data_IF_446022761143
#
_entry.id   IF_446022761143
#
_cell.length_a   1.000
_cell.length_b   1.000
_cell.length_c   1.000
_cell.angle_alpha   90.00
_cell.angle_beta   90.00
_cell.angle_gamma   90.00
#
_symmetry.space_group_name_H-M   'P 1'
#
loop_
_entity.id
_entity.type
_entity.pdbx_description
1 polymer ?
#
# COMPACT_ATOMS: atom_id res chain seq x y z
N UNK A 1 16.61 -17.20 -20.40
CA UNK A 1 16.68 -16.77 -18.82
C UNK A 1 15.39 -15.79 -18.80
N UNK A 2 14.42 -16.84 -17.63
CA UNK A 2 13.24 -15.94 -17.06
C UNK A 2 13.51 -14.81 -16.78
N UNK A 3 12.52 -13.73 -17.18
CA UNK A 3 12.91 -11.96 -16.11
C UNK A 3 12.27 -12.06 -15.14
N UNK A 4 12.42 -12.38 -13.64
CA UNK A 4 12.12 -11.98 -12.79
C UNK A 4 11.24 -11.02 -12.55
N UNK A 5 9.19 -11.22 -12.59
CA UNK A 5 8.77 -10.15 -12.56
C UNK A 5 7.63 -9.59 -11.40
N UNK A 6 7.57 -8.54 -10.40
CA UNK A 6 6.94 -7.67 -9.82
C UNK A 6 6.22 -6.76 -10.07
N UNK A 7 5.02 -7.04 -9.40
CA UNK A 7 3.67 -6.14 -9.48
C UNK A 7 3.37 -5.45 -8.32
N UNK A 8 2.99 -4.31 -7.71
CA UNK A 8 3.15 -3.36 -6.53
C UNK A 8 1.58 -2.74 -6.48
N UNK A 9 0.83 -3.47 -5.87
CA UNK A 9 -0.68 -3.51 -5.66
C UNK A 9 -0.99 -2.35 -4.48
N UNK A 10 -2.38 -2.05 -4.30
CA UNK A 10 -2.88 -1.23 -2.85
C UNK A 10 -4.44 -0.78 -3.30
N UNK A 11 -4.86 -0.39 -2.24
CA UNK A 11 -6.16 0.27 -2.05
C UNK A 11 -5.39 1.55 -2.77
N UNK A 12 -6.38 2.60 -2.85
CA UNK A 12 -6.30 4.28 -2.59
C UNK A 12 -5.39 4.09 -1.30
N UNK A 13 -4.62 5.55 -1.21
CA UNK A 13 -3.94 6.00 -0.24
C UNK A 13 -3.24 5.13 0.81
N UNK A 14 -2.80 3.74 0.03
CA UNK A 14 -1.84 2.63 0.71
C UNK A 14 -0.72 2.74 0.44
N UNK A 15 0.16 4.18 0.31
CA UNK A 15 1.67 4.56 0.22
C UNK A 15 2.19 3.85 -0.55
N UNK A 16 1.83 3.66 -2.05
CA UNK A 16 2.44 3.52 -2.96
C UNK A 16 3.18 4.35 -3.78
N UNK A 17 2.64 5.40 -3.62
CA UNK A 17 3.99 7.11 -3.85
C UNK A 17 4.70 6.70 -3.28
N UNK A 18 4.12 6.77 -2.04
CA UNK A 18 5.92 7.38 -1.23
C UNK A 18 6.65 5.74 -1.28
N UNK A 19 6.24 4.87 -1.19
CA UNK A 19 7.14 3.99 -1.95
C UNK A 19 7.68 3.88 -2.56
N UNK A 20 7.70 4.42 -3.91
CA UNK A 20 8.16 4.54 -5.24
C UNK A 20 8.95 5.52 -5.21
N UNK A 21 8.81 6.53 -4.53
CA UNK A 21 9.36 7.83 -4.06
C UNK A 21 10.89 7.54 -2.88
N UNK A 22 10.74 6.98 -2.28
CA UNK A 22 11.95 6.37 -1.50
C UNK A 22 12.44 5.35 -1.84
N UNK A 23 11.72 4.09 -2.38
CA UNK A 23 12.50 3.19 -3.25
C UNK A 23 13.45 3.90 -4.45
N UNK A 24 13.04 4.92 -5.06
CA UNK A 24 13.92 5.41 -6.52
C UNK A 24 15.36 6.49 -5.49
N UNK A 25 14.61 6.98 -4.20
CA UNK A 25 15.95 7.73 -3.90
C UNK A 25 16.64 6.43 -3.12
N UNK A 26 16.25 5.20 -2.36
CA UNK A 26 17.15 4.32 -2.16
C UNK A 26 18.35 3.80 -3.27
N UNK A 27 17.90 3.63 -4.31
CA UNK A 27 18.62 2.89 -5.30
C UNK A 27 19.26 4.12 -6.35
N UNK A 28 18.99 5.21 -6.41
CA UNK A 28 20.21 6.50 -6.88
C UNK A 28 20.70 7.27 -6.67
N UNK A 29 20.51 7.87 -4.90
CA UNK A 29 21.18 8.70 -4.53
C UNK A 29 22.50 8.25 -4.13
N UNK A 30 22.83 6.57 -3.91
CA UNK A 30 23.97 6.10 -3.54
C UNK A 30 24.01 7.01 -2.26
N UNK A 31 23.35 6.73 -1.18
CA UNK A 31 24.08 6.59 0.39
C UNK A 31 24.47 5.69 0.50
N UNK A 32 26.14 5.91 0.72
CA UNK A 32 27.22 4.79 0.52
C UNK A 32 27.15 3.68 1.42
N UNK A 33 26.80 3.58 2.55
CA UNK A 33 26.48 3.02 3.82
C UNK A 33 25.13 2.24 3.72
N UNK A 34 23.76 2.37 3.08
CA UNK A 34 23.02 1.69 3.46
C UNK A 34 22.85 0.40 2.36
N UNK A 35 23.25 -0.70 2.84
CA UNK A 35 23.48 -1.69 1.85
C UNK A 35 22.59 -2.56 1.85
N UNK A 36 22.19 -2.12 0.03
CA UNK A 36 20.19 -2.80 -0.58
C UNK A 36 21.18 -3.53 -0.86
N UNK A 37 20.39 -4.96 -0.87
CA UNK A 37 19.57 -6.32 -1.65
C UNK A 37 19.62 -6.28 -2.61
N UNK A 38 18.89 -4.96 -3.56
CA UNK A 38 19.33 -4.57 -5.02
C UNK A 38 19.24 -3.57 -5.42
N UNK A 39 20.36 -3.85 -6.74
CA UNK A 39 21.13 -2.21 -7.12
C UNK A 39 20.06 -1.88 -8.28
N UNK A 40 19.71 -0.72 -9.14
CA UNK A 40 18.96 -0.03 -9.74
C UNK A 40 19.74 -0.24 -11.37
N UNK A 41 19.22 -0.54 -12.31
CA UNK A 41 19.85 -0.86 -13.78
C UNK A 41 19.14 -0.07 -14.66
N UNK A 42 18.27 -0.01 -14.76
CA UNK A 42 17.64 0.60 -16.29
C UNK A 42 15.94 1.06 -15.63
N UNK A 43 15.27 2.03 -16.16
CA UNK A 43 14.23 2.16 -16.41
C UNK A 43 13.16 2.21 -17.43
N UNK A 44 12.54 1.16 -17.58
CA UNK A 44 11.77 0.29 -18.61
C UNK A 44 10.37 1.57 -19.06
N UNK A 45 9.78 2.17 -17.79
CA UNK A 45 8.54 2.81 -18.66
C UNK A 45 8.35 4.04 -17.25
N UNK A 46 7.55 4.75 -17.32
CA UNK A 46 7.91 6.31 -16.30
C UNK A 46 8.73 7.23 -16.61
N UNK A 47 8.51 8.89 -16.68
CA UNK A 47 9.49 9.50 -16.77
C UNK A 47 10.15 10.02 -15.37
N UNK A 48 11.35 9.72 -15.96
CA UNK A 48 12.37 10.01 -14.65
C UNK A 48 12.42 11.40 -14.15
N UNK A 49 12.02 12.91 -14.75
CA UNK A 49 11.42 13.97 -14.02
C UNK A 49 10.35 13.63 -13.11
N UNK A 50 9.37 12.82 -13.33
CA UNK A 50 8.27 12.48 -12.30
C UNK A 50 8.83 12.11 -10.97
N UNK A 51 9.67 10.80 -10.98
CA UNK A 51 10.51 10.33 -10.02
C UNK A 51 11.44 11.21 -9.46
N UNK A 52 12.07 12.00 -9.90
CA UNK A 52 12.59 12.62 -9.62
C UNK A 52 12.11 13.86 -8.52
N UNK A 53 10.42 14.12 -9.28
CA UNK A 53 9.59 14.80 -8.56
C UNK A 53 9.62 14.35 -7.37
N UNK A 54 9.10 13.20 -7.16
CA UNK A 54 8.27 12.50 -6.22
C UNK A 54 8.99 12.28 -5.20
N UNK A 55 10.55 12.05 -5.51
CA UNK A 55 11.91 11.54 -4.32
C UNK A 55 11.88 13.02 -3.79
N UNK A 56 12.00 14.25 -4.65
CA UNK A 56 12.47 15.50 -4.24
C UNK A 56 11.31 15.64 -2.88
N UNK A 57 10.00 15.82 -3.14
CA UNK A 57 8.81 15.89 -2.08
C UNK A 57 9.25 15.34 -0.97
N UNK A 58 9.29 13.70 -1.22
CA UNK A 58 9.41 12.78 -0.22
C UNK A 58 11.13 13.29 0.99
N UNK A 59 11.92 13.96 -0.09
CA UNK A 59 12.86 14.17 0.61
C UNK A 59 12.86 15.72 1.44
N UNK A 60 12.14 16.63 0.99
CA UNK A 60 11.60 17.72 1.70
C UNK A 60 10.39 16.93 2.47
N UNK A 61 10.25 15.91 3.19
CA UNK A 61 8.69 16.08 4.17
C UNK A 61 7.56 16.09 3.42
N UNK A 62 7.20 16.39 2.53
CA UNK A 62 6.07 16.86 2.36
C UNK A 62 5.17 15.56 1.53
N UNK A 63 3.70 15.65 1.87
CA UNK A 63 2.92 15.01 1.25
C UNK A 63 3.01 14.94 -0.24
N UNK A 64 2.78 13.77 -0.60
CA UNK A 64 2.57 13.44 -2.27
C UNK A 64 1.43 13.90 -2.64
N UNK A 65 1.20 14.90 -3.55
CA UNK A 65 0.00 15.32 -4.44
C UNK A 65 -0.97 14.17 -4.37
N UNK A 66 -2.18 14.01 -4.38
CA UNK A 66 -2.67 13.07 -4.76
C UNK A 66 -2.67 12.57 -6.56
N UNK A 67 -2.14 11.38 -6.59
CA UNK A 67 -2.24 10.84 -8.04
C UNK A 67 -3.51 11.37 -9.05
N UNK A 68 -3.35 12.43 -9.86
CA UNK A 68 -4.57 12.89 -10.77
C UNK A 68 -4.53 11.77 -11.32
N UNK A 69 -5.93 11.31 -11.56
CA UNK A 69 -6.22 10.11 -12.61
C UNK A 69 -6.01 10.20 -13.80
N UNK A 70 -6.30 11.37 -14.28
CA UNK A 70 -5.71 11.28 -16.12
C UNK A 70 -3.97 11.22 -16.14
N UNK A 71 -3.22 10.58 -15.90
CA UNK A 71 -1.86 10.29 -16.24
C UNK A 71 -1.22 9.01 -15.54
N UNK A 72 -2.42 8.13 -15.77
CA UNK A 72 -1.73 6.82 -15.61
C UNK A 72 -0.58 5.96 -16.73
N UNK A 73 0.32 6.50 -15.89
CA UNK A 73 1.60 6.19 -16.27
C UNK A 73 2.21 4.89 -15.40
N UNK A 74 2.05 3.85 -16.37
CA UNK A 74 2.81 2.46 -15.71
C UNK A 74 4.54 2.98 -15.72
N UNK A 75 4.90 2.92 -14.36
CA UNK A 75 5.78 3.16 -13.92
C UNK A 75 6.84 1.54 -13.83
N UNK A 76 7.51 1.18 -14.44
CA UNK A 76 8.28 -0.11 -14.37
C UNK A 76 10.13 0.23 -14.48
N UNK A 77 10.51 -0.36 -13.85
CA UNK A 77 12.23 -0.48 -13.38
C UNK A 77 12.97 -1.36 -13.04
N UNK A 78 13.87 -1.57 -13.76
CA UNK A 78 14.91 -3.04 -13.43
C UNK A 78 16.06 -2.59 -12.53
N UNK A 79 15.79 -3.87 -11.57
CA UNK A 79 16.80 -3.71 -10.47
C UNK A 79 17.65 -5.33 -10.70
N UNK A 80 18.81 -5.08 -10.21
CA UNK A 80 20.01 -6.23 -9.89
C UNK A 80 20.10 -6.86 -8.69
N UNK A 81 20.18 -7.85 -8.80
CA UNK A 81 20.47 -8.51 -7.48
C UNK A 81 22.56 -8.52 -7.21
N UNK A 82 22.94 -9.18 -6.17
CA UNK A 82 24.61 -9.12 -6.82
C UNK A 82 25.03 -10.34 -7.05
N UNK A 83 24.07 -11.05 -8.12
CA UNK A 83 24.75 -11.93 -8.90
C UNK A 83 24.40 -11.77 -10.48
N UNK A 84 24.58 -10.25 -10.46
CA UNK A 84 23.31 -9.79 -11.76
C UNK A 84 22.23 -10.50 -12.09
N UNK A 85 21.22 -10.70 -11.69
CA UNK A 85 20.02 -11.49 -11.85
C UNK A 85 18.85 -10.64 -11.81
N UNK A 86 18.02 -10.26 -12.81
CA UNK A 86 17.37 -8.68 -13.31
C UNK A 86 15.91 -8.99 -12.53
N UNK A 87 15.60 -8.02 -11.85
CA UNK A 87 14.09 -8.32 -11.84
C UNK A 87 13.27 -7.14 -12.18
N UNK A 88 12.05 -7.17 -13.09
CA UNK A 88 11.34 -6.38 -13.25
C UNK A 88 10.37 -5.94 -12.18
N UNK A 89 10.36 -4.84 -12.00
CA UNK A 89 9.30 -4.27 -10.58
C UNK A 89 8.22 -3.00 -11.56
N UNK A 90 7.10 -3.17 -11.30
CA UNK A 90 5.76 -2.66 -12.23
C UNK A 90 4.61 -2.19 -11.19
N UNK A 91 4.54 -0.73 -11.69
CA UNK A 91 3.39 0.12 -10.59
C UNK A 91 2.61 0.34 -11.45
N UNK A 92 1.60 -0.96 -12.01
CA UNK A 92 0.81 -0.70 -13.10
C UNK A 92 -0.18 0.91 -12.73
N UNK A 93 -0.25 1.03 -11.26
CA UNK A 93 -0.73 2.22 -10.76
C UNK A 93 -0.44 2.99 -9.71
N UNK A 94 -0.02 4.12 -9.66
CA UNK A 94 0.33 4.42 -8.62
C UNK A 94 -1.20 5.02 -7.31
N UNK A 95 -1.99 5.41 -8.07
CA UNK A 95 -3.31 5.81 -7.44
C UNK A 95 -4.34 4.75 -6.64
N UNK A 96 -4.18 3.26 -7.04
CA UNK A 96 -4.88 2.56 -6.82
C UNK A 96 -6.47 2.31 -7.06
N UNK A 97 -6.52 3.21 -8.13
CA UNK A 97 -7.37 2.74 -9.13
C UNK A 97 -7.98 1.29 -10.14
N UNK A 98 -6.58 0.72 -10.65
CA UNK A 98 -7.14 -0.66 -11.27
C UNK A 98 -7.57 -1.68 -10.39
N UNK A 99 -6.75 -1.53 -9.00
CA UNK A 99 -7.29 -2.45 -7.78
C UNK A 99 -9.26 -1.98 -7.49
N UNK A 100 -9.37 -0.45 -7.40
CA UNK A 100 -10.98 0.06 -7.52
C UNK A 100 -12.02 -0.57 -8.37
N UNK A 101 -11.29 -0.55 -9.98
CA UNK A 101 -12.10 -1.13 -10.93
C UNK A 101 -12.26 -2.49 -10.95
N UNK A 102 -10.96 -3.18 -10.51
CA UNK A 102 -11.13 -5.11 -10.51
C UNK A 102 -12.39 -5.14 -9.76
N UNK A 103 -12.25 -4.23 -8.34
CA UNK A 103 -13.25 -4.98 -7.18
C UNK A 103 -14.57 -4.48 -7.69
N UNK A 104 -15.03 -3.18 -7.77
CA UNK A 104 -16.13 -2.54 -8.02
C UNK A 104 -16.97 -2.87 -9.07
N UNK A 105 -16.62 -2.60 -10.66
CA UNK A 105 -16.68 -3.00 -11.76
C UNK A 105 -16.48 -4.29 -12.37
N UNK A 106 -15.60 -5.34 -11.55
CA UNK A 106 -15.25 -6.43 -11.88
C UNK A 106 -14.48 -6.55 -14.00
N UNK A 107 -14.39 -5.38 -13.46
CA UNK A 107 -13.19 -4.65 -15.50
C UNK A 107 -12.12 -4.66 -15.39
N UNK A 108 -10.99 -5.70 -16.17
CA UNK A 108 -9.93 -5.31 -15.99
C UNK A 108 -9.02 -5.19 -17.37
N UNK A 109 -8.27 -3.80 -17.50
CA UNK A 109 -7.57 -3.84 -19.19
C UNK A 109 -6.82 -4.97 -19.27
N UNK A 110 -6.54 -5.52 -20.80
CA UNK A 110 -5.84 -6.58 -21.20
C UNK A 110 -4.16 -5.95 -20.93
N UNK A 111 -4.07 -4.73 -20.98
CA UNK A 111 -2.56 -4.65 -20.91
C UNK A 111 -2.29 -4.37 -18.80
N UNK A 112 -3.61 -4.47 -18.77
CA UNK A 112 -3.09 -4.20 -16.84
C UNK A 112 -2.69 -5.80 -16.71
N UNK A 113 -3.57 -6.68 -16.97
CA UNK A 113 -3.55 -7.76 -17.30
C UNK A 113 -2.46 -8.83 -18.02
N UNK A 114 -1.64 -8.36 -18.32
CA UNK A 114 -0.46 -8.74 -18.80
C UNK A 114 1.12 -8.42 -17.65
N UNK A 115 0.31 -6.96 -17.08
CA UNK A 115 1.24 -6.41 -15.77
C UNK A 115 1.31 -7.50 -14.73
N UNK A 116 -0.39 -7.74 -14.48
CA UNK A 116 -0.52 -8.40 -13.15
C UNK A 116 0.00 -10.04 -13.08
N UNK A 117 0.13 -10.55 -14.42
CA UNK A 117 0.60 -11.81 -14.76
C UNK A 117 2.31 -11.48 -14.48
N UNK A 118 2.71 -12.20 -13.22
CA UNK A 118 3.81 -11.64 -12.32
C UNK A 118 4.28 -12.37 -11.19
N UNK A 119 5.63 -12.94 -11.67
CA UNK A 119 5.40 -14.32 -10.35
C UNK A 119 5.45 -14.06 -8.88
N UNK A 120 6.04 -12.48 -8.82
CA UNK A 120 6.07 -11.39 -7.57
C UNK A 120 4.62 -10.50 -7.63
N UNK A 121 4.21 -10.67 -6.04
CA UNK A 121 3.00 -9.57 -5.72
C UNK A 121 3.53 -8.84 -4.53
N UNK A 122 3.65 -7.44 -4.40
CA UNK A 122 4.15 -6.63 -3.45
C UNK A 122 3.01 -6.19 -3.00
N UNK A 123 1.76 -6.11 -2.24
CA UNK A 123 0.43 -5.77 -1.68
C UNK A 123 0.39 -4.70 -0.45
N UNK A 124 -0.02 -3.45 -0.88
CA UNK A 124 0.24 -2.60 -0.02
C UNK A 124 -1.67 -2.39 0.57
N UNK A 125 -1.51 -2.52 1.87
CA UNK A 125 -2.11 -2.24 3.28
C UNK A 125 -2.14 -1.12 3.74
N UNK A 126 -2.47 -0.12 4.23
CA UNK A 126 -2.43 0.74 4.98
C UNK A 126 -3.21 0.56 6.32
N UNK A 127 -2.11 0.48 7.62
CA UNK A 127 -2.37 -0.09 8.80
C UNK A 127 -3.74 0.57 9.31
N UNK A 128 -3.17 2.04 9.07
CA UNK A 128 -4.28 3.08 9.88
C UNK A 128 -5.80 3.03 9.54
N UNK A 129 -6.06 2.37 8.57
CA UNK A 129 -7.54 2.72 7.57
C UNK A 129 -8.16 1.66 6.79
N UNK A 130 -7.82 0.59 8.01
CA UNK A 130 -8.56 -0.75 7.80
C UNK A 130 -10.06 -0.86 8.02
N UNK A 131 -10.88 -0.94 7.04
CA UNK A 131 -12.08 -0.90 7.20
C UNK A 131 -12.48 -2.22 7.97
N UNK A 132 -13.07 -2.29 9.22
CA UNK A 132 -13.07 -3.82 9.64
C UNK A 132 -15.03 -3.54 9.68
N UNK A 133 -15.15 -5.33 9.49
CA UNK A 133 -16.87 -5.50 9.47
C UNK A 133 -17.29 -4.62 10.51
N UNK A 134 -18.67 -4.07 10.64
CA UNK A 134 -19.52 -3.43 11.42
C UNK A 134 -20.72 -4.84 12.03
N UNK A 135 -20.63 -4.70 13.08
CA UNK A 135 -21.67 -5.42 13.89
C UNK A 135 -23.04 -5.04 13.69
N UNK A 136 -24.32 -5.58 13.18
CA UNK A 136 -25.52 -5.14 13.50
C UNK A 136 -26.30 -4.67 14.94
N UNK A 137 -25.89 -5.47 15.89
CA UNK A 137 -25.81 -4.75 17.27
C UNK A 137 -25.47 -3.36 17.45
N UNK A 138 -23.99 -3.29 16.81
CA UNK A 138 -23.21 -1.59 16.75
C UNK A 138 -24.01 -0.78 16.54
N UNK A 139 -23.84 -1.19 15.03
CA UNK A 139 -24.86 -0.07 14.04
C UNK A 139 -26.71 0.69 14.61
N UNK A 140 -27.04 -0.58 15.43
CA UNK A 140 -28.54 -0.76 15.79
C UNK A 140 -28.22 0.49 17.20
N UNK A 141 -26.73 -0.05 18.24
CA UNK A 141 -27.00 1.10 19.27
C UNK A 141 -26.39 2.68 18.66
N UNK A 142 -25.37 2.65 17.95
CA UNK A 142 -25.23 4.18 17.10
C UNK A 142 -26.00 4.68 16.69
N UNK A 143 -27.36 4.25 15.61
CA UNK A 143 -28.31 4.52 15.02
C UNK A 143 -29.09 5.31 16.16
N UNK A 144 -29.42 4.72 17.47
CA UNK A 144 -30.19 5.11 19.18
C UNK A 144 -29.47 6.42 19.25
N UNK A 145 -27.99 6.18 19.50
CA UNK A 145 -27.54 7.09 20.15
C UNK A 145 -27.34 8.24 18.96
N UNK A 146 -27.48 8.25 18.08
CA UNK A 146 -27.58 9.00 16.85
C UNK A 146 -28.85 10.00 17.14
N UNK A 147 -30.25 9.16 17.29
CA UNK A 147 -31.53 9.54 17.45
C UNK A 147 -31.69 10.51 18.66
N UNK A 148 -31.52 10.04 19.11
CA UNK A 148 -31.33 10.65 20.95
C UNK A 148 -30.63 12.13 20.61
N UNK A 149 -29.75 11.88 20.18
CA UNK A 149 -28.54 13.12 20.10
C UNK A 149 -28.93 14.39 19.33
N UNK A 150 -30.30 13.87 18.22
CA UNK A 150 -30.54 14.89 17.38
C UNK A 150 -32.33 15.53 17.80
N UNK A 151 -32.64 14.44 19.20
CA UNK A 151 -33.52 15.02 19.67
C UNK A 151 -33.54 16.19 21.17
N UNK A 152 -31.91 15.80 21.52
CA UNK A 152 -31.32 16.86 22.55
C UNK A 152 -31.05 17.95 22.27
N UNK A 153 -30.34 18.63 21.08
CA UNK A 153 -30.70 19.45 20.00
C UNK A 153 -31.73 20.01 19.69
N UNK A 154 -32.45 21.04 19.76
CA UNK A 154 -33.52 21.64 19.20
C UNK A 154 -33.65 21.88 17.95
N UNK A 155 -33.17 21.09 17.10
CA UNK A 155 -32.89 20.76 15.94
C UNK A 155 -34.39 21.24 15.31
N UNK A 156 -34.54 22.17 14.32
CA UNK A 156 -36.04 22.05 13.64
C UNK A 156 -36.30 20.29 13.34
N UNK A 157 -37.51 19.98 13.48
CA UNK A 157 -38.03 18.53 12.92
C UNK A 157 -37.67 18.43 11.99
N UNK A 158 -36.43 18.29 11.39
CA UNK A 158 -35.69 17.36 9.95
C UNK A 158 -36.93 16.37 9.72
N UNK A 159 -37.77 16.63 9.46
CA UNK A 159 -39.39 15.88 8.92
C UNK A 159 -38.34 14.59 8.70
N UNK A 160 -38.99 13.48 9.57
CA UNK A 160 -38.20 11.90 9.15
C UNK A 160 -37.93 11.82 8.07
N UNK A 161 -36.83 11.91 7.57
CA UNK A 161 -36.32 11.49 5.76
C UNK A 161 -36.56 9.80 6.33
N UNK A 162 -37.85 9.34 5.62
CA UNK A 162 -38.01 8.03 5.41
C UNK A 162 -36.08 7.61 5.12
N UNK A 163 -35.79 6.32 5.82
CA UNK A 163 -34.62 6.31 5.48
C UNK A 163 -34.74 5.41 4.22
N UNK A 164 -34.16 5.96 3.37
CA UNK A 164 -33.82 5.88 2.04
C UNK A 164 -33.23 4.31 2.69
N UNK A 165 -33.72 3.49 2.32
CA UNK A 165 -32.54 2.24 2.09
C UNK A 165 -31.47 2.35 1.05
N UNK A 166 -30.53 2.55 1.27
CA UNK A 166 -29.50 2.95 0.71
C UNK A 166 -28.65 1.93 -0.07
N UNK A 167 -28.94 1.48 -1.39
CA UNK A 167 -28.33 0.12 -1.88
C UNK A 167 -26.92 0.11 -2.20
N UNK A 168 -26.38 -1.42 -1.58
CA UNK A 168 -25.73 -1.64 -1.62
C UNK A 168 -24.23 -1.74 -2.91
N UNK A 169 -23.09 -1.10 -2.24
CA UNK A 169 -22.15 -0.98 -3.38
C UNK A 169 -21.15 -1.65 -2.69
N UNK A 170 -20.23 -2.47 -3.47
CA UNK A 170 -18.81 -3.16 -3.55
C UNK A 170 -17.96 -2.15 -2.64
N UNK A 171 -17.59 -1.21 -2.81
CA UNK A 171 -17.19 0.29 -2.22
C UNK A 171 -17.32 0.37 -0.34
N UNK A 172 -18.26 -0.47 -0.54
CA UNK A 172 -18.37 -0.38 1.37
C UNK A 172 -17.99 -1.67 2.03
N UNK A 173 -17.75 -2.80 1.17
CA UNK A 173 -17.11 -3.79 2.03
C UNK A 173 -15.99 -3.69 2.88
N UNK A 174 -16.05 -4.45 3.90
CA UNK A 174 -14.65 -4.53 4.44
C UNK A 174 -13.38 -5.01 4.09
N UNK A 175 -12.40 -4.50 4.23
CA UNK A 175 -10.86 -4.20 3.60
C UNK A 175 -10.74 -5.59 3.62
N UNK A 176 -10.71 -6.25 4.27
CA UNK A 176 -10.39 -7.78 4.28
C UNK A 176 -11.14 -8.33 3.50
N UNK A 177 -12.32 -8.25 2.96
CA UNK A 177 -13.19 -8.97 1.75
C UNK A 177 -12.50 -8.69 0.30
N UNK A 178 -12.39 -6.82 0.22
CA UNK A 178 -11.76 -7.02 -0.57
C UNK A 178 -10.34 -7.51 -1.06
N UNK A 179 -9.69 -7.57 0.51
CA UNK A 179 -8.02 -8.20 -0.26
C UNK A 179 -8.17 -9.78 -0.36
N UNK A 180 -8.74 -10.56 0.22
CA UNK A 180 -9.01 -11.91 -0.27
C UNK A 180 -9.25 -12.28 -1.69
N UNK A 181 -10.65 -11.42 -1.77
CA UNK A 181 -10.86 -11.65 -3.56
C UNK A 181 -10.45 -10.98 -4.14
N UNK A 182 -9.82 -9.77 -3.96
CA UNK A 182 -8.13 -9.06 -5.09
C UNK A 182 -7.37 -10.89 -5.51
N UNK A 183 -6.97 -11.36 -4.28
CA UNK A 183 -6.08 -12.22 -4.49
C UNK A 183 -6.41 -13.75 -5.01
N UNK A 184 -7.78 -14.11 -4.91
CA UNK A 184 -8.45 -14.73 -5.65
C UNK A 184 -8.36 -14.43 -7.16
N UNK A 185 -8.94 -13.44 -7.76
CA UNK A 185 -8.73 -12.98 -9.00
C UNK A 185 -7.39 -13.04 -9.45
N UNK A 186 -6.60 -12.91 -8.39
CA UNK A 186 -4.89 -12.50 -9.37
C UNK A 186 -4.54 -14.52 -9.28
N UNK A 187 -5.55 -15.42 -8.78
CA UNK A 187 -5.18 -16.71 -9.29
C UNK A 187 -6.24 -17.66 -10.24
N UNK A 188 -7.14 -16.70 -10.57
CA UNK A 188 -7.67 -17.00 -11.48
C UNK A 188 -7.38 -16.61 -13.47
N UNK A 189 -7.88 -17.66 -14.30
CA UNK A 189 -7.59 -17.14 -15.75
C UNK A 189 -8.35 -15.57 -16.07
N UNK A 190 -7.90 -14.66 -16.98
CA UNK A 190 -6.38 -14.58 -17.76
C UNK A 190 -4.99 -14.02 -16.61
N UNK A 191 -5.38 -13.89 -15.02
CA UNK A 191 -4.16 -13.77 -14.58
C UNK A 191 -3.42 -14.54 -13.79
N UNK A 192 -3.73 -15.66 -14.22
CA UNK A 192 -2.76 -16.63 -13.55
C UNK A 192 -2.31 -18.04 -14.41
N UNK A 193 -2.37 -17.56 -15.69
CA UNK A 193 -1.81 -18.34 -16.99
C UNK A 193 -0.26 -18.59 -17.05
N UNK A 194 0.54 -19.68 -16.82
CA UNK A 194 1.74 -19.91 -16.32
C UNK A 194 2.44 -19.82 -15.58
N UNK A 195 1.88 -18.97 -14.32
CA UNK A 195 2.82 -18.68 -13.61
C UNK A 195 3.22 -19.47 -12.50
N UNK A 196 2.45 -20.71 -12.15
CA UNK A 196 2.58 -21.56 -11.10
C UNK A 196 2.37 -20.93 -9.13
N UNK A 197 2.91 -21.17 -8.76
CA UNK A 197 2.72 -20.83 -7.17
C UNK A 197 3.49 -19.29 -6.90
N UNK A 198 2.47 -17.77 -6.51
CA UNK A 198 3.31 -16.90 -6.76
C UNK A 198 3.68 -16.41 -5.31
N UNK A 199 4.43 -16.06 -5.49
CA UNK A 199 5.01 -15.43 -3.87
C UNK A 199 4.00 -13.71 -3.98
N UNK A 200 3.65 -13.56 -2.08
CA UNK A 200 3.30 -12.26 -2.12
C UNK A 200 4.25 -11.50 -0.97
N UNK A 201 4.00 -10.44 -1.36
CA UNK A 201 4.88 -9.81 0.22
C UNK A 201 3.60 -8.42 0.38
N UNK A 202 2.90 -8.76 1.64
CA UNK A 202 2.31 -7.84 2.21
C UNK A 202 3.02 -6.52 3.23
N UNK A 203 2.81 -5.28 2.28
CA UNK A 203 3.58 -4.27 2.96
C UNK A 203 2.50 -3.80 4.17
N UNK A 204 2.17 -3.58 5.19
CA UNK A 204 1.72 -2.83 6.21
C UNK A 204 2.14 -1.33 6.09
N UNK A 205 1.82 -0.66 5.07
CA UNK A 205 2.16 0.71 5.46
C UNK A 205 1.78 1.95 6.79
N UNK A 206 2.30 2.71 6.62
CA UNK A 206 2.15 3.84 8.09
C UNK A 206 2.30 2.89 9.06
N UNK A 207 3.50 2.26 9.28
CA UNK A 207 3.53 1.31 10.59
C UNK A 207 3.69 2.00 11.62
N UNK A 208 4.89 3.37 11.39
CA UNK A 208 4.22 4.65 12.89
C UNK A 208 3.73 4.51 13.37
N UNK A 209 1.70 4.54 12.74
CA UNK A 209 0.93 4.61 13.70
C UNK A 209 0.46 4.02 14.27
N UNK A 210 0.68 2.26 14.21
CA UNK A 210 0.28 0.92 14.82
C UNK A 210 1.14 0.82 15.68
N UNK A 211 2.66 1.42 15.98
CA UNK A 211 3.68 0.73 16.72
C UNK A 211 3.63 0.57 17.72
N UNK A 212 2.64 1.47 18.43
CA UNK A 212 2.55 1.52 19.91
C UNK A 212 1.52 0.65 20.48
N UNK A 213 1.12 -0.85 19.15
CA UNK A 213 0.01 -1.74 19.87
C UNK A 213 1.51 -2.95 20.01
N UNK A 214 2.53 -2.76 19.85
CA UNK A 214 3.56 -3.75 20.47
C UNK A 214 3.23 -5.13 19.47
N UNK A 215 2.63 -4.86 18.68
CA UNK A 215 2.57 -6.29 17.57
C UNK A 215 3.54 -6.38 16.66
N UNK A 216 4.24 -7.66 15.97
CA UNK A 216 5.03 -7.71 14.84
C UNK A 216 3.39 -7.69 14.04
N UNK A 217 4.40 -7.53 12.66
CA UNK A 217 3.88 -7.25 11.45
C UNK A 217 2.58 -8.52 11.02
N UNK A 218 3.25 -10.01 11.30
CA UNK A 218 2.44 -11.36 11.08
C UNK A 218 1.11 -11.51 12.48
N UNK A 219 1.37 -10.98 13.65
CA UNK A 219 0.47 -10.65 14.75
C UNK A 219 -0.45 -9.56 14.90
N UNK A 220 -0.23 -8.57 13.82
CA UNK A 220 -1.08 -7.61 13.42
C UNK A 220 -2.05 -8.01 11.97
N UNK A 221 -1.68 -8.36 11.44
CA UNK A 221 -2.38 -9.04 10.56
C UNK A 221 -3.38 -10.19 10.71
N UNK A 222 -3.03 -11.23 11.72
CA UNK A 222 -3.78 -11.94 12.38
C UNK A 222 -4.83 -11.22 13.20
N UNK A 223 -4.65 -10.62 13.96
CA UNK A 223 -5.83 -9.38 14.78
C UNK A 223 -6.48 -8.53 14.16
N UNK A 224 -5.74 -7.75 12.91
CA UNK A 224 -6.67 -7.05 12.31
C UNK A 224 -7.49 -7.20 10.85
N UNK A 225 -7.03 -8.26 10.16
CA UNK A 225 -7.19 -8.68 8.98
C UNK A 225 -7.39 -10.37 9.41
N UNK A 226 -8.69 -10.68 10.02
CA UNK A 226 -8.59 -11.81 10.45
C UNK A 226 -8.89 -12.99 9.58
N UNK A 227 -9.37 -12.39 8.31
CA UNK A 227 -9.99 -13.04 7.24
C UNK A 227 -9.15 -13.51 6.61
N UNK A 228 -8.12 -12.38 5.95
CA UNK A 228 -7.24 -12.14 5.32
C UNK A 228 -5.80 -13.67 5.60
N UNK A 229 -5.82 -13.38 7.26
CA UNK A 229 -4.96 -14.12 7.89
C UNK A 229 -5.33 -15.57 7.85
N UNK A 230 -6.49 -15.95 7.92
CA UNK A 230 -6.96 -17.54 7.78
C UNK A 230 -6.79 -17.69 6.38
N UNK A 231 -7.45 -16.96 5.00
CA UNK A 231 -7.10 -17.16 3.83
C UNK A 231 -5.48 -17.84 3.65
N UNK A 232 -5.07 -16.70 3.73
CA UNK A 232 -2.96 -16.63 3.11
C UNK A 232 -2.99 -18.57 4.50
N UNK A 233 -3.07 -18.83 5.53
CA UNK A 233 -2.77 -19.73 6.25
C UNK A 233 -3.35 -20.87 5.99
N UNK A 234 -4.55 -20.75 5.38
CA UNK A 234 -5.15 -21.86 4.71
C UNK A 234 -4.58 -22.67 3.31
N UNK A 235 -4.15 -22.04 2.86
CA UNK A 235 -2.87 -22.51 1.54
C UNK A 235 -3.84 -22.83 0.26
N UNK A 236 -5.29 -22.06 0.31
CA UNK A 236 -6.33 -22.16 -0.37
C UNK A 236 -5.26 -22.25 -2.02
N UNK A 237 -4.79 -21.18 -2.44
CA UNK A 237 -4.37 -20.86 -4.01
C UNK A 237 -3.07 -20.80 -3.65
N UNK A 238 -2.25 -21.21 -2.73
CA UNK A 238 -0.37 -21.52 -3.10
C UNK A 238 -0.03 -20.36 -2.91
N UNK A 239 -0.09 -19.45 -2.53
CA UNK A 239 0.21 -18.62 -1.94
C UNK A 239 1.51 -18.47 -1.30
N UNK A 240 2.84 -18.24 -1.34
CA UNK A 240 4.21 -18.30 -0.42
C UNK A 240 4.16 -16.82 0.11
N UNK A 241 3.82 -16.67 0.87
CA UNK A 241 3.65 -15.17 1.63
C UNK A 241 4.62 -14.81 2.34
N UNK A 242 4.79 -13.63 2.74
CA UNK A 242 5.51 -12.89 3.97
C UNK A 242 4.86 -11.35 4.45
N UNK A 243 4.91 -10.98 5.80
CA UNK A 243 4.24 -9.84 6.16
C UNK A 243 5.86 -9.04 6.11
N UNK A 244 5.97 -7.68 6.05
CA UNK A 244 6.39 -6.44 6.35
C UNK A 244 5.50 -5.26 6.90
N UNK A 245 6.06 -4.98 8.16
CA UNK A 245 5.68 -3.34 8.91
C UNK A 245 5.85 -2.20 7.65
N UNK A 246 5.92 -1.25 7.11
CA UNK A 246 6.38 -0.22 6.89
C UNK A 246 5.92 0.74 6.88
N UNK A 247 7.17 2.14 7.64
CA UNK A 247 6.78 3.61 7.74
C UNK A 247 8.02 3.75 7.03
N UNK A 248 7.73 4.25 5.48
CA UNK A 248 8.66 5.08 4.34
C UNK A 248 8.45 6.31 4.67
N UNK A 249 7.35 7.03 5.70
CA UNK A 249 7.88 8.27 5.81
C UNK A 249 8.28 8.91 7.08
N UNK A 250 8.32 7.83 8.22
CA UNK A 250 9.29 7.91 8.90
C UNK A 250 8.45 9.13 10.11
N UNK A 251 7.61 9.32 9.66
CA UNK A 251 6.73 10.47 10.54
C UNK A 251 5.68 11.20 9.91
N UNK A 252 4.81 12.25 10.25
CA UNK A 252 4.04 13.30 9.71
C UNK A 252 4.20 13.96 8.95
N UNK A 253 3.90 14.17 7.48
CA UNK A 253 4.49 14.96 6.46
C UNK A 253 3.80 16.50 6.42
N UNK A 254 4.45 17.58 6.02
CA UNK A 254 3.72 18.95 5.64
C UNK A 254 2.72 18.82 4.30
N UNK A 255 1.59 19.38 4.58
CA UNK A 255 0.45 19.43 3.61
C UNK A 255 0.81 20.67 2.69
N UNK A 256 1.05 20.84 1.69
CA UNK A 256 1.02 21.72 0.98
C UNK A 256 -0.30 22.44 0.48
N UNK A 257 -1.33 21.51 0.98
CA UNK A 257 -2.21 22.46 0.31
C UNK A 257 -3.10 23.07 1.99
N UNK A 258 -2.61 23.39 2.87
CA UNK A 258 -2.74 24.00 4.10
C UNK A 258 -1.04 24.76 4.26
N UNK A 259 -0.86 25.92 3.36
CA UNK A 259 0.22 26.22 3.58
C UNK A 259 0.22 27.27 4.82
N UNK A 260 -1.07 27.91 5.57
CA UNK A 260 -1.34 28.51 6.61
C UNK A 260 -0.60 28.37 7.73
N UNK A 261 -0.78 26.41 7.58
CA UNK A 261 -0.58 25.60 9.12
C UNK A 261 1.24 25.86 9.30
N UNK A 262 1.55 25.84 10.99
CA UNK A 262 2.99 25.50 11.40
C UNK A 262 3.46 24.61 10.67
N UNK A 263 5.13 24.35 10.50
CA UNK A 263 5.56 23.32 10.04
C UNK A 263 5.27 22.35 11.24
N UNK A 264 5.55 21.48 10.49
CA UNK A 264 5.35 19.99 11.58
C UNK A 264 6.52 19.56 12.34
N UNK A 265 6.82 19.65 13.94
CA UNK A 265 7.76 19.32 14.30
C UNK A 265 8.65 18.06 13.83
N UNK A 266 7.95 16.83 13.39
CA UNK A 266 8.26 16.08 12.91
C UNK A 266 8.78 16.14 11.33
N UNK A 267 8.16 16.24 10.75
CA UNK A 267 8.78 17.08 9.05
C UNK A 267 9.88 17.46 9.16
N UNK A 268 10.02 18.90 10.35
CA UNK A 268 11.32 19.25 10.51
C UNK A 268 12.75 18.31 11.22
N UNK A 269 12.33 17.71 11.55
CA UNK A 269 13.48 16.77 12.16
C UNK A 269 14.05 15.71 10.71
N UNK A 270 12.64 15.39 10.02
CA UNK A 270 13.20 14.90 8.83
C UNK A 270 13.98 14.95 7.86
N UNK A 271 14.20 16.74 7.88
CA UNK A 271 14.23 17.46 6.71
C UNK A 271 15.73 17.79 6.87
N UNK A 272 15.96 17.38 8.67
CA UNK A 272 17.03 17.98 9.28
C UNK A 272 17.85 16.82 9.54
N UNK A 273 17.70 15.44 9.06
CA UNK A 273 18.53 14.41 8.69
C UNK A 273 19.45 14.15 7.83
N UNK A 274 21.13 14.17 7.87
CA UNK A 274 22.21 13.62 7.60
C UNK A 274 21.53 13.18 6.46
N UNK A 275 20.70 11.86 6.51
CA UNK A 275 20.60 10.58 5.33
C UNK A 275 19.29 10.28 5.66
N UNK A 276 18.51 10.80 4.56
CA UNK A 276 16.81 10.96 4.24
C UNK A 276 16.36 9.53 4.02
N UNK A 277 17.24 8.49 3.55
CA UNK A 277 17.18 6.89 3.76
C UNK A 277 16.98 6.66 5.22
N UNK A 278 17.56 6.99 6.36
CA UNK A 278 17.65 6.24 7.53
C UNK A 278 16.50 6.38 8.27
N UNK A 279 15.36 7.28 8.12
CA UNK A 279 13.88 7.12 8.42
C UNK A 279 13.03 6.29 8.05
N UNK A 280 13.43 5.73 7.09
CA UNK A 280 12.66 4.24 6.77
C UNK A 280 13.12 3.18 7.38
N UNK A 281 11.79 2.55 8.02
CA UNK A 281 11.69 1.46 8.77
C UNK A 281 11.19 0.60 8.48
N UNK A 282 11.74 -0.81 8.10
CA UNK A 282 11.11 -1.47 7.24
C UNK A 282 11.07 -3.14 8.31
N UNK A 283 10.11 -3.25 9.08
CA UNK A 283 10.15 -4.48 9.67
C UNK A 283 9.61 -5.80 9.47
N UNK A 284 10.65 -6.90 9.65
CA UNK A 284 9.74 -8.35 9.32
C UNK A 284 9.47 -8.88 10.49
N UNK A 285 9.78 -8.28 11.47
CA UNK A 285 9.24 -9.03 13.05
C UNK A 285 9.25 -8.05 13.97
N UNK A 286 9.48 -8.13 15.28
CA UNK A 286 9.62 -7.08 16.70
C UNK A 286 11.45 -6.90 16.72
N UNK A 287 11.99 -7.36 15.78
CA UNK A 287 13.50 -6.90 15.76
C UNK A 287 13.82 -5.18 15.08
N UNK A 288 15.17 -4.88 15.52
CA UNK A 288 15.39 -4.04 14.73
C UNK A 288 15.25 -4.14 13.09
N UNK A 289 14.69 -2.58 12.87
CA UNK A 289 13.75 -2.33 11.58
C UNK A 289 15.30 -2.10 10.25
N UNK A 290 14.99 -3.01 9.37
CA UNK A 290 15.74 -2.66 8.02
C UNK A 290 15.78 -1.04 7.45
N UNK A 291 16.45 -0.15 6.73
CA UNK A 291 16.41 1.04 6.21
C UNK A 291 16.48 0.10 4.46
N UNK A 292 16.40 -0.81 4.13
CA UNK A 292 16.44 -1.35 2.75
C UNK A 292 15.24 -1.90 2.32
N UNK A 293 14.34 -0.84 1.77
CA UNK A 293 13.24 -1.40 0.53
C UNK A 293 13.08 -2.43 -0.12
N UNK A 294 14.43 -2.77 -1.14
CA UNK A 294 14.81 -3.75 -1.91
C UNK A 294 14.83 -5.45 -1.31
N UNK A 295 14.82 -5.13 0.17
CA UNK A 295 14.65 -6.53 0.76
C UNK A 295 13.36 -7.28 0.53
N UNK A 296 11.86 -6.89 0.60
CA UNK A 296 10.84 -7.65 0.56
C UNK A 296 10.78 -8.01 -1.28
N UNK A 297 11.35 -7.34 -2.08
CA UNK A 297 11.47 -7.49 -3.68
C UNK A 297 12.77 -8.50 -4.15
N UNK A 298 13.68 -8.55 -3.25
CA UNK A 298 14.73 -9.21 -3.39
C UNK A 298 14.40 -10.81 -2.33
N UNK A 299 13.23 -10.86 -2.04
CA UNK A 299 12.33 -11.96 -1.63
C UNK A 299 11.41 -12.64 -1.99
N UNK A 300 10.85 -11.87 -3.28
CA UNK A 300 9.65 -11.95 -4.25
C UNK A 300 10.48 -12.67 -5.31
N UNK A 301 12.17 -12.16 -5.66
CA UNK A 301 13.01 -12.90 -6.36
C UNK A 301 13.51 -14.82 -6.07
N UNK A 302 12.71 -15.00 -5.14
CA UNK A 302 13.47 -16.36 -4.86
C UNK A 302 12.36 -17.20 -5.44
#
# INVERSE_FOLDING_TARGET
>A
MAEHAVVIMGLPESGKTTFLAALWHLVTARDSDIKTALRFDNLRSGGVAHLNGISARWREARVQDRTSVSDHRIVSMNLLDANGTSMKVTFPDLSGEVYRRMWEERDCEPEVVKTLNAEGVLLFIHADTIQRPRWVVDEAAFSKALDMAARKEKAPEVAAQEKKDVPWHPGRAPTQVQLVDLLQLLCLPPLDVDIGPRRLAIMLSAWDKVGEEGLGPDDYLKEKLPLLGQYLRSGADGWIWRVYGLSAQGGDYDDPEKPDVEPNPEAEKLRDLDRPSERIELFQDSSTPSHDLTEPLAWLMK
#
